data_IF_348697701123
#
_entry.id   IF_348697701123
#
_cell.length_a   1.000
_cell.length_b   1.000
_cell.length_c   1.000
_cell.angle_alpha   90.00
_cell.angle_beta   90.00
_cell.angle_gamma   90.00
#
_symmetry.space_group_name_H-M   'P 1'
#
loop_
_entity.id
_entity.type
_entity.pdbx_description
1 polymer ?
#
# COMPACT_ATOMS: atom_id res chain seq x y z
N UNK A 1 2.93 -21.06 10.66
CA UNK A 1 1.42 -20.46 11.82
C UNK A 1 2.20 -19.02 11.86
N UNK A 2 1.96 -18.37 10.96
CA UNK A 2 1.92 -16.69 11.31
C UNK A 2 1.06 -16.16 12.76
N UNK A 3 1.80 -15.75 13.31
CA UNK A 3 0.98 -14.52 14.58
C UNK A 3 0.44 -13.50 13.68
N UNK A 4 -0.83 -13.30 14.04
CA UNK A 4 -1.59 -12.16 13.29
C UNK A 4 -0.11 -10.36 13.33
N UNK A 5 -0.09 -10.16 13.08
CA UNK A 5 0.26 -8.61 12.99
C UNK A 5 -0.24 -7.40 14.08
N UNK A 6 -0.15 -7.49 15.26
CA UNK A 6 -1.02 -6.52 16.08
C UNK A 6 -0.21 -5.11 16.16
N UNK A 7 -1.05 -4.16 15.82
CA UNK A 7 -0.18 -2.83 15.62
C UNK A 7 -0.86 -2.19 16.87
N UNK A 8 -0.44 -2.41 17.72
CA UNK A 8 -0.72 -1.71 19.02
C UNK A 8 -0.49 -0.02 18.77
N UNK A 9 0.65 0.11 18.39
CA UNK A 9 1.06 1.67 17.88
C UNK A 9 1.94 1.57 16.79
N UNK A 10 1.94 2.43 16.07
CA UNK A 10 2.37 3.27 14.95
C UNK A 10 3.33 4.38 15.64
N UNK A 11 4.95 4.38 15.24
CA UNK A 11 5.89 5.21 15.64
C UNK A 11 6.33 5.69 14.07
N UNK A 12 7.49 7.49 14.38
CA UNK A 12 7.61 8.10 13.49
C UNK A 12 8.46 8.36 14.01
N UNK A 13 9.99 8.48 13.35
CA UNK A 13 11.38 8.75 13.76
C UNK A 13 11.38 10.34 12.98
N UNK A 14 11.26 11.52 13.67
CA UNK A 14 11.52 13.23 13.51
C UNK A 14 12.51 12.98 12.40
N UNK A 15 12.60 13.18 11.31
CA UNK A 15 14.06 13.76 10.45
C UNK A 15 14.59 14.77 10.31
N UNK A 16 13.86 15.87 11.18
CA UNK A 16 14.63 17.39 11.39
C UNK A 16 13.59 18.31 12.08
N UNK A 17 14.33 18.87 12.51
CA UNK A 17 13.95 20.08 13.51
C UNK A 17 12.44 20.56 13.22
N UNK A 18 11.04 20.30 13.14
CA UNK A 18 10.34 20.89 12.95
C UNK A 18 8.75 21.46 14.05
N UNK A 19 7.91 22.30 14.01
CA UNK A 19 6.72 22.00 14.67
C UNK A 19 6.09 20.73 14.75
N UNK A 20 4.99 20.98 16.34
CA UNK A 20 4.26 20.16 16.28
C UNK A 20 3.08 20.24 15.15
N UNK A 21 2.66 21.08 14.82
CA UNK A 21 1.94 21.73 13.83
C UNK A 21 2.23 21.29 12.17
N UNK A 22 3.19 21.26 12.12
CA UNK A 22 4.22 20.34 10.71
C UNK A 22 4.35 19.48 10.77
N UNK A 23 4.52 18.80 11.76
CA UNK A 23 4.41 17.23 12.22
C UNK A 23 3.21 16.28 12.29
N UNK A 24 2.69 17.19 12.98
CA UNK A 24 0.98 16.55 12.84
C UNK A 24 0.88 16.53 11.64
N UNK A 25 0.37 17.53 10.39
CA UNK A 25 0.57 18.12 9.27
C UNK A 25 0.79 16.68 8.32
N UNK A 26 1.87 16.47 8.54
CA UNK A 26 2.27 15.08 7.46
C UNK A 26 1.67 14.33 7.47
N UNK A 27 0.71 13.76 8.56
CA UNK A 27 0.40 12.53 8.86
C UNK A 27 -1.66 12.97 9.01
N UNK A 28 -1.51 14.35 8.43
CA UNK A 28 -3.13 14.76 8.82
C UNK A 28 -3.55 14.20 9.85
N UNK A 29 -2.79 14.91 10.77
CA UNK A 29 -3.62 15.24 12.72
C UNK A 29 -3.65 16.67 12.63
N UNK A 30 -4.15 16.80 13.68
CA UNK A 30 -4.08 18.17 14.81
C UNK A 30 -2.96 17.77 15.18
N UNK A 31 -2.42 19.21 15.46
CA UNK A 31 -1.17 19.03 16.69
C UNK A 31 -2.06 18.37 18.14
N UNK A 32 -3.20 18.72 18.29
CA UNK A 32 -3.58 18.27 19.96
C UNK A 32 -4.19 16.55 19.63
N UNK A 33 -4.18 16.24 18.52
CA UNK A 33 -3.75 14.69 18.68
C UNK A 33 -2.62 14.18 18.73
N UNK A 34 -1.59 14.99 18.25
CA UNK A 34 -0.23 14.39 18.11
C UNK A 34 0.24 14.46 19.72
N UNK A 35 -0.41 15.57 20.28
CA UNK A 35 0.11 16.14 21.43
C UNK A 35 -0.57 14.54 22.87
N UNK A 36 -1.87 14.23 22.59
CA UNK A 36 -2.56 13.11 22.73
C UNK A 36 -2.11 12.08 22.79
N UNK A 37 -1.16 11.44 21.68
CA UNK A 37 -0.44 10.16 21.48
C UNK A 37 0.78 10.67 22.28
N UNK A 38 1.39 12.01 22.17
CA UNK A 38 2.73 12.19 22.99
C UNK A 38 2.50 13.27 23.57
N UNK A 39 2.18 12.60 25.20
CA UNK A 39 1.94 13.81 25.99
C UNK A 39 3.30 14.69 26.72
N UNK A 40 4.24 14.20 26.76
CA UNK A 40 5.39 14.37 26.86
C UNK A 40 6.07 15.67 25.84
N UNK A 41 5.38 15.72 25.09
CA UNK A 41 5.76 16.75 23.78
C UNK A 41 4.62 18.41 24.13
N UNK A 42 4.18 17.81 25.03
CA UNK A 42 3.58 19.20 25.40
C UNK A 42 4.02 20.62 25.58
N UNK A 43 3.38 21.69 25.26
CA UNK A 43 4.09 23.37 25.52
C UNK A 43 5.60 23.13 24.84
N UNK A 44 6.52 22.59 23.58
CA UNK A 44 7.30 22.09 22.81
C UNK A 44 6.87 22.86 22.17
N UNK A 45 7.66 24.01 21.56
CA UNK A 45 7.66 24.56 20.48
C UNK A 45 8.31 23.89 19.00
N UNK A 46 8.77 22.65 19.43
CA UNK A 46 9.77 22.12 18.12
C UNK A 46 9.98 21.00 18.85
N UNK A 47 10.20 19.77 18.06
CA UNK A 47 10.26 18.52 18.42
C UNK A 47 12.14 17.83 17.64
N UNK A 48 12.64 17.73 18.13
CA UNK A 48 14.51 17.34 17.64
C UNK A 48 13.92 16.01 16.46
N UNK A 49 15.40 16.02 15.60
CA UNK A 49 15.36 14.98 14.69
C UNK A 49 15.76 13.73 15.80
N UNK A 50 15.43 12.17 15.32
CA UNK A 50 15.79 11.21 15.90
C UNK A 50 14.45 10.87 17.32
N UNK A 51 13.70 12.01 17.32
CA UNK A 51 12.66 12.00 18.38
C UNK A 51 11.34 10.70 17.94
N UNK A 52 11.35 10.05 18.16
CA UNK A 52 10.12 8.63 17.75
C UNK A 52 8.55 9.59 18.05
N UNK A 53 7.99 9.31 17.50
CA UNK A 53 6.40 10.09 17.46
C UNK A 53 5.53 8.74 17.29
N UNK A 54 4.94 8.55 18.44
CA UNK A 54 3.16 7.58 18.19
C UNK A 54 2.50 8.70 17.11
N UNK A 55 1.94 8.26 16.34
CA UNK A 55 1.23 8.32 15.13
C UNK A 55 0.12 7.64 15.17
N UNK A 56 0.12 6.49 15.73
CA UNK A 56 -1.58 5.83 16.05
C UNK A 56 -1.46 4.46 17.47
N UNK A 57 -2.23 4.81 17.51
CA UNK A 57 -2.61 3.39 18.95
C UNK A 57 -3.80 2.90 18.76
N UNK A 58 -4.22 1.86 18.70
CA UNK A 58 -5.00 0.89 18.45
C UNK A 58 -5.85 1.24 19.59
N UNK A 59 -7.65 0.59 18.94
CA UNK A 59 -8.34 1.17 19.96
C UNK A 59 -9.38 -0.30 19.51
N UNK A 60 -9.24 -1.11 20.69
CA UNK A 60 -10.32 -2.47 20.17
C UNK A 60 -11.65 -1.94 20.18
N UNK A 61 -12.02 -0.96 21.07
CA UNK A 61 -13.40 -0.77 20.73
C UNK A 61 -14.01 -0.31 19.20
N UNK A 62 -13.14 0.13 18.16
CA UNK A 62 -13.14 1.03 17.25
C UNK A 62 -11.88 0.11 16.32
N UNK A 63 -12.42 -0.98 15.84
CA UNK A 63 -11.63 -1.29 14.89
C UNK A 63 -11.19 -0.26 13.40
N UNK A 64 -10.54 -1.07 12.52
CA UNK A 64 -10.17 -0.28 11.20
C UNK A 64 -11.58 -0.58 10.16
N UNK A 65 -12.45 0.21 9.70
CA UNK A 65 -13.66 -0.35 8.91
C UNK A 65 -13.43 0.44 7.75
N UNK A 66 -13.72 -0.56 6.64
CA UNK A 66 -13.76 0.37 5.06
C UNK A 66 -15.15 -0.28 5.22
N UNK A 67 -15.61 1.03 5.30
CA UNK A 67 -17.44 1.38 4.44
C UNK A 67 -17.60 1.74 3.19
N UNK A 68 -18.48 0.91 2.59
CA UNK A 68 -18.75 1.24 1.02
C UNK A 68 -17.76 0.73 0.00
N UNK A 69 -17.80 1.31 -0.97
CA UNK A 69 -17.41 0.61 -1.95
C UNK A 69 -15.92 1.25 -2.53
N UNK A 70 -14.95 1.18 -2.98
CA UNK A 70 -13.37 1.78 -3.42
C UNK A 70 -13.53 3.01 -3.79
N UNK A 71 -15.06 3.17 -4.59
CA UNK A 71 -14.77 4.25 -5.36
C UNK A 71 -15.91 5.49 -4.69
N UNK A 72 -16.94 5.06 -3.92
CA UNK A 72 -18.23 5.50 -3.07
C UNK A 72 -18.04 5.02 -1.41
N UNK A 73 -16.78 5.16 -0.58
CA UNK A 73 -17.01 4.74 0.29
C UNK A 73 -15.84 6.03 1.79
N UNK A 74 -16.00 5.26 2.62
CA UNK A 74 -15.12 5.98 3.35
C UNK A 74 -13.96 5.06 4.58
N UNK A 75 -12.96 5.56 5.29
CA UNK A 75 -12.08 4.52 5.98
C UNK A 75 -12.95 5.26 7.55
N UNK A 76 -12.89 4.29 8.53
CA UNK A 76 -12.75 4.59 10.50
C UNK A 76 -11.58 4.30 10.99
N UNK A 77 -11.17 4.82 11.51
CA UNK A 77 -10.07 4.42 12.15
C UNK A 77 -8.80 4.08 11.52
N UNK A 78 -8.62 4.07 10.49
CA UNK A 78 -7.73 4.10 9.64
C UNK A 78 -6.33 3.76 10.26
N UNK A 79 -5.30 2.66 10.24
CA UNK A 79 -4.08 2.27 10.59
C UNK A 79 -3.13 2.61 9.78
N UNK A 80 -2.28 3.62 9.78
CA UNK A 80 -1.12 4.54 8.91
C UNK A 80 -0.43 3.39 8.76
N UNK A 81 0.12 2.98 7.40
CA UNK A 81 1.39 2.34 7.19
C UNK A 81 2.78 2.37 7.73
N UNK A 82 3.33 1.47 8.36
CA UNK A 82 4.16 1.61 9.10
C UNK A 82 5.73 1.53 8.43
N UNK A 83 6.72 2.16 9.10
CA UNK A 83 7.91 2.82 8.81
C UNK A 83 8.46 1.11 8.81
N UNK A 84 9.10 1.15 7.81
CA UNK A 84 10.06 -0.39 7.62
C UNK A 84 11.37 -0.88 6.54
N UNK A 85 12.26 -1.76 6.83
CA UNK A 85 13.28 -1.54 6.00
C UNK A 85 13.23 -1.59 4.42
N UNK A 86 12.22 -2.57 3.75
CA UNK A 86 12.07 -2.92 2.53
C UNK A 86 10.70 -1.94 1.79
N UNK A 87 10.93 -1.15 2.52
CA UNK A 87 9.62 0.07 1.58
C UNK A 87 9.81 1.41 2.09
N UNK A 88 9.64 2.11 1.37
CA UNK A 88 9.65 3.53 1.34
C UNK A 88 8.49 4.70 1.30
N UNK A 89 8.11 5.29 2.05
CA UNK A 89 7.13 6.01 2.74
C UNK A 89 7.09 7.55 2.32
N UNK A 90 5.73 8.27 1.43
CA UNK A 90 6.18 9.52 1.25
C UNK A 90 6.34 10.72 2.01
N UNK A 91 7.14 11.39 2.23
CA UNK A 91 7.48 12.35 3.33
C UNK A 91 6.22 13.38 3.53
N UNK A 92 5.17 13.14 3.08
CA UNK A 92 3.40 13.36 3.33
C UNK A 92 2.84 12.64 2.98
N UNK A 93 2.37 11.99 4.73
CA UNK A 93 1.84 11.14 4.65
C UNK A 93 0.11 10.95 5.22
N UNK A 94 -0.42 12.35 4.91
CA UNK A 94 -1.75 12.41 4.78
C UNK A 94 -2.59 11.27 4.08
N UNK A 95 -2.31 10.20 3.31
CA UNK A 95 -2.73 9.23 2.51
C UNK A 95 -1.96 7.81 2.62
N UNK A 96 -1.77 7.69 3.75
CA UNK A 96 -0.84 6.66 3.77
C UNK A 96 -1.53 5.78 4.93
N UNK A 97 -3.01 5.63 5.12
CA UNK A 97 -4.28 5.13 5.98
C UNK A 97 -5.17 3.76 5.55
N UNK A 98 -4.87 2.69 6.23
CA UNK A 98 -5.63 1.59 5.51
C UNK A 98 -6.71 0.94 6.50
N UNK A 99 -7.13 -0.48 5.90
CA UNK A 99 -7.53 -1.51 6.52
C UNK A 99 -6.25 -2.12 7.31
N UNK A 100 -6.87 -2.92 8.50
CA UNK A 100 -5.76 -3.62 9.22
C UNK A 100 -5.43 -4.65 7.91
N UNK A 101 -6.25 -5.42 7.47
CA UNK A 101 -5.69 -6.48 6.54
C UNK A 101 -4.90 -6.11 5.21
N UNK A 102 -4.93 -4.84 5.13
CA UNK A 102 -4.45 -4.48 3.92
C UNK A 102 -2.94 -3.84 4.01
N UNK A 103 -3.00 -2.93 5.49
CA UNK A 103 -1.06 -2.85 5.91
C UNK A 103 -0.54 -4.37 6.36
N UNK A 104 -1.46 -5.15 6.70
CA UNK A 104 -0.34 -6.48 7.15
C UNK A 104 -0.12 -7.08 5.98
N UNK A 105 -0.90 -7.30 4.86
CA UNK A 105 -0.31 -7.73 3.56
C UNK A 105 0.48 -6.81 3.09
N UNK A 106 0.57 -6.12 2.82
CA UNK A 106 1.72 -5.04 2.29
C UNK A 106 2.80 -4.84 3.03
N UNK A 107 2.71 -5.20 4.65
CA UNK A 107 4.28 -5.24 5.56
C UNK A 107 4.73 -6.43 5.23
N UNK A 108 3.81 -7.61 5.35
CA UNK A 108 3.92 -9.24 5.46
C UNK A 108 4.36 -9.20 3.79
N UNK A 109 4.38 -8.69 2.66
CA UNK A 109 4.63 -9.23 1.25
C UNK A 109 6.23 -8.32 0.87
N UNK A 110 5.81 -6.88 1.63
CA UNK A 110 7.11 -6.10 1.21
C UNK A 110 8.60 -7.01 1.67
N UNK A 111 8.40 -7.25 3.39
CA UNK A 111 9.25 -7.75 3.68
C UNK A 111 9.76 -9.40 3.19
N UNK A 112 8.54 -10.29 2.34
CA UNK A 112 9.57 -11.01 2.16
C UNK A 112 10.15 -10.95 0.72
N UNK A 113 9.26 -9.92 0.02
CA UNK A 113 10.08 -9.26 -1.08
C UNK A 113 11.38 -9.11 -1.14
N UNK A 114 11.79 -8.16 0.26
CA UNK A 114 13.04 -7.48 0.49
C UNK A 114 13.84 -8.59 1.27
N UNK A 115 13.67 -9.59 1.49
CA UNK A 115 14.44 -10.56 2.13
C UNK A 115 14.66 -11.91 1.02
N UNK A 116 13.89 -11.42 0.12
CA UNK A 116 14.23 -12.57 -1.01
C UNK A 116 15.39 -12.20 -2.30
N UNK A 117 15.77 -11.11 -1.98
CA UNK A 117 17.00 -10.22 -2.99
C UNK A 117 17.98 -9.53 -1.81
N UNK A 118 19.15 -9.62 -1.97
CA UNK A 118 20.19 -9.23 -1.21
C UNK A 118 19.92 -7.77 -1.14
N UNK A 119 20.21 -7.41 -2.46
CA UNK A 119 19.91 -6.10 -3.88
C UNK A 119 18.59 -5.22 -3.47
N UNK A 120 17.32 -5.87 -3.01
CA UNK A 120 16.15 -5.57 -3.52
C UNK A 120 15.96 -4.20 -3.12
N UNK A 121 15.57 -2.86 -4.68
CA UNK A 121 15.05 -2.09 -4.17
C UNK A 121 14.01 -1.71 -3.21
N UNK A 122 13.63 -1.09 -2.16
CA UNK A 122 12.82 -0.59 -1.26
C UNK A 122 11.74 -0.26 -2.35
N UNK A 123 10.16 -0.81 -1.84
CA UNK A 123 8.90 -0.50 -2.72
C UNK A 123 8.64 0.56 -2.13
N UNK A 124 8.44 1.12 -3.49
CA UNK A 124 7.81 3.00 -2.89
C UNK A 124 6.59 3.21 -3.03
N UNK A 125 6.10 2.91 -1.60
CA UNK A 125 4.37 3.43 -1.38
C UNK A 125 3.73 4.31 -1.89
N UNK A 126 2.85 4.62 -2.34
CA UNK A 126 1.52 5.76 -2.67
C UNK A 126 0.57 6.10 -2.35
N UNK A 127 -0.35 6.86 -2.60
CA UNK A 127 -1.41 6.80 -2.16
C UNK A 127 -2.20 5.09 -1.77
N UNK A 128 -2.37 5.29 -0.30
CA UNK A 128 -3.39 4.52 0.38
C UNK A 128 -5.05 4.84 0.34
N UNK A 129 -5.10 5.56 1.28
CA UNK A 129 -6.34 6.51 1.66
C UNK A 129 -6.15 7.33 2.51
N UNK A 130 -6.83 8.41 2.70
CA UNK A 130 -6.60 9.85 3.85
C UNK A 130 -6.98 9.16 5.09
N UNK A 131 -7.34 9.23 6.33
CA UNK A 131 -7.12 8.99 7.35
C UNK A 131 -8.82 8.17 7.91
N UNK A 132 -10.14 9.40 7.23
CA UNK A 132 -11.14 8.91 7.38
C UNK A 132 -11.67 8.50 5.86
N UNK A 133 -10.56 8.29 4.88
CA UNK A 133 -11.22 8.10 3.37
C UNK A 133 -11.51 8.91 3.09
N UNK A 134 -12.60 8.56 2.04
CA UNK A 134 -13.53 9.80 0.88
C UNK A 134 -13.25 10.15 -0.10
N UNK A 135 -13.53 11.10 -0.35
CA UNK A 135 -13.15 11.49 -1.98
C UNK A 135 -11.27 11.74 -2.39
N UNK A 136 -10.64 11.08 -2.58
CA UNK A 136 -9.28 11.36 -3.17
C UNK A 136 -9.08 11.89 -4.63
N UNK A 137 -9.46 12.92 -4.55
CA UNK A 137 -8.86 13.65 -6.21
C UNK A 137 -7.38 13.50 -6.05
N UNK A 138 -6.97 13.07 -7.70
CA UNK A 138 -7.70 12.70 -8.24
C UNK A 138 -7.69 11.11 -9.10
N UNK A 139 -7.37 10.60 -8.25
CA UNK A 139 -8.14 9.11 -7.68
C UNK A 139 -9.29 9.12 -7.93
N UNK A 140 -9.98 7.68 -8.76
CA UNK A 140 -11.65 7.82 -9.25
C UNK A 140 -11.91 6.52 -7.76
N UNK A 141 -10.76 5.83 -6.80
CA UNK A 141 -10.79 4.86 -5.95
C UNK A 141 -10.07 5.36 -4.59
N UNK A 142 -9.52 4.33 -3.94
CA UNK A 142 -8.41 4.99 -2.50
C UNK A 142 -9.24 5.41 -1.70
N UNK A 143 -10.15 5.29 -1.59
CA UNK A 143 -11.92 5.63 -0.45
C UNK A 143 -12.03 4.86 1.21
N UNK A 144 -11.46 4.15 1.17
CA UNK A 144 -11.65 3.10 1.72
C UNK A 144 -10.62 2.29 2.50
N UNK A 145 -9.30 2.48 2.77
CA UNK A 145 -8.14 2.05 2.84
C UNK A 145 -7.97 0.83 2.36
N UNK A 146 -8.45 0.30 1.23
CA UNK A 146 -8.25 -0.77 0.43
C UNK A 146 -7.04 -0.77 -0.92
N UNK A 147 -6.92 0.30 -1.50
CA UNK A 147 -6.04 0.52 -2.55
C UNK A 147 -4.86 1.45 -2.16
N UNK A 148 -3.52 0.58 -3.36
CA UNK A 148 -2.61 1.19 -2.89
C UNK A 148 -1.85 1.47 -4.16
N UNK A 149 -1.27 2.25 -4.28
CA UNK A 149 -0.19 2.77 -5.68
C UNK A 149 1.09 2.37 -5.50
N UNK A 150 1.78 1.33 -6.07
CA UNK A 150 2.95 0.80 -5.90
C UNK A 150 3.62 1.17 -6.87
N UNK A 151 5.18 1.85 -6.68
CA UNK A 151 6.19 2.14 -7.60
C UNK A 151 6.84 1.12 -8.50
N UNK A 152 6.67 0.42 -9.88
CA UNK A 152 7.17 -0.10 -10.40
C UNK A 152 9.02 -0.40 -9.78
N UNK A 153 9.11 -1.78 -9.92
CA UNK A 153 10.76 -2.34 -9.42
C UNK A 153 11.46 -2.01 -11.14
N UNK A 154 12.54 -1.18 -10.73
CA UNK A 154 13.03 -0.83 -12.14
C UNK A 154 14.38 -1.20 -12.02
N UNK A 155 14.84 -1.53 -13.49
CA UNK A 155 16.70 -2.62 -13.24
C UNK A 155 17.58 -1.01 -13.27
N UNK A 156 17.27 0.56 -13.09
CA UNK A 156 18.10 1.60 -12.72
C UNK A 156 17.80 1.78 -11.54
N UNK A 157 18.38 2.48 -10.87
CA UNK A 157 18.39 3.42 -9.22
C UNK A 157 17.58 4.86 -9.86
N UNK A 158 16.57 4.96 -9.22
CA UNK A 158 16.32 5.82 -9.74
C UNK A 158 16.94 7.49 -8.40
N UNK A 159 17.64 8.50 -8.46
CA UNK A 159 17.42 9.61 -8.49
C UNK A 159 16.89 10.00 -6.82
N UNK A 160 17.49 10.03 -5.88
CA UNK A 160 17.08 10.64 -4.57
C UNK A 160 15.34 11.26 -4.19
N UNK A 161 14.41 10.67 -3.68
CA UNK A 161 13.14 11.72 -4.14
C UNK A 161 12.27 11.51 -5.32
N UNK A 162 13.36 10.88 -6.52
CA UNK A 162 12.31 10.10 -7.59
C UNK A 162 11.88 8.40 -7.58
N UNK A 163 10.81 8.53 -7.08
CA UNK A 163 9.98 7.15 -7.10
C UNK A 163 8.97 7.21 -7.61
N UNK A 164 8.54 7.15 -8.74
CA UNK A 164 7.63 7.51 -9.78
C UNK A 164 8.33 7.67 -10.66
N UNK A 165 8.20 6.55 -11.47
CA UNK A 165 9.00 6.35 -13.34
C UNK A 165 8.01 5.73 -14.06
N UNK A 166 7.88 6.22 -15.36
CA UNK A 166 6.87 5.24 -16.03
C UNK A 166 8.12 4.21 -16.61
N UNK A 167 7.43 3.02 -16.70
CA UNK A 167 8.24 1.71 -16.69
C UNK A 167 7.94 1.30 -18.57
N UNK A 168 8.99 0.60 -18.94
CA UNK A 168 8.63 0.45 -20.23
C UNK A 168 9.90 -1.22 -20.03
N UNK A 169 10.04 -1.78 -21.45
CA UNK A 169 10.74 -2.28 -21.50
C UNK A 169 12.48 -2.51 -21.12
N UNK A 170 12.58 -0.96 -21.62
CA UNK A 170 14.22 -0.79 -21.36
C UNK A 170 14.54 -0.49 -19.67
N UNK A 171 13.67 -0.65 -19.09
CA UNK A 171 14.01 0.10 -17.28
C UNK A 171 12.58 -1.08 -16.48
N UNK A 172 11.95 -1.53 -16.99
CA UNK A 172 10.89 -2.66 -15.82
C UNK A 172 11.74 -3.58 -15.97
N UNK A 173 11.90 -4.50 -14.14
CA UNK A 173 12.56 -5.30 -13.56
C UNK A 173 11.32 -6.55 -13.46
N UNK A 174 11.25 -7.06 -14.38
CA UNK A 174 10.16 -8.12 -14.36
C UNK A 174 10.40 -9.45 -13.60
N UNK A 175 11.53 -9.86 -12.90
CA UNK A 175 11.79 -10.83 -11.70
C UNK A 175 11.40 -9.98 -10.43
N UNK A 176 11.79 -8.81 -10.57
CA UNK A 176 11.34 -8.31 -8.85
C UNK A 176 10.40 -7.87 -8.63
N UNK A 177 9.54 -7.48 -10.00
CA UNK A 177 8.10 -6.70 -10.21
C UNK A 177 6.78 -8.25 -9.70
N UNK A 178 7.65 -9.30 -10.34
CA UNK A 178 6.95 -10.16 -10.49
C UNK A 178 7.02 -11.05 -8.73
N UNK A 179 8.00 -10.93 -8.50
CA UNK A 179 8.20 -11.60 -7.05
C UNK A 179 7.44 -11.01 -6.10
N UNK A 180 7.55 -9.45 -6.16
CA UNK A 180 6.63 -8.47 -5.13
C UNK A 180 4.90 -8.76 -5.04
N UNK A 181 4.52 -9.06 -6.61
CA UNK A 181 3.48 -9.30 -7.02
C UNK A 181 2.59 -10.81 -6.16
N UNK A 182 3.63 -11.76 -6.24
CA UNK A 182 3.29 -12.92 -5.65
C UNK A 182 3.41 -13.18 -4.66
N UNK A 183 3.95 -12.34 -3.33
CA UNK A 183 4.17 -11.82 -2.08
C UNK A 183 3.21 -11.71 -2.07
N UNK A 184 2.48 -10.63 -2.46
CA UNK A 184 0.97 -9.56 -2.42
C UNK A 184 0.07 -11.13 -2.50
N UNK A 185 -0.11 -11.44 -3.32
CA UNK A 185 -0.92 -12.75 -3.70
C UNK A 185 -1.21 -13.42 -2.56
N UNK A 186 -0.15 -14.43 -2.24
CA UNK A 186 0.02 -14.64 -1.26
C UNK A 186 -0.31 -15.14 0.09
N UNK A 187 -0.68 -13.62 0.23
CA UNK A 187 -1.21 -13.17 1.58
C UNK A 187 -2.66 -13.87 1.76
N UNK A 188 -3.04 -13.64 0.48
CA UNK A 188 -4.68 -14.25 0.06
C UNK A 188 -5.37 -12.91 0.59
N UNK A 189 -4.71 -11.71 0.85
CA UNK A 189 -5.62 -10.15 1.00
C UNK A 189 -5.99 -9.61 -0.58
N UNK A 190 -5.20 -9.99 -1.58
CA UNK A 190 -5.48 -9.45 -3.28
C UNK A 190 -6.43 -9.86 -3.58
N UNK A 191 -7.33 -8.51 -3.47
CA UNK A 191 -8.84 -8.70 -4.56
C UNK A 191 -8.25 -8.82 -6.05
N UNK A 192 -7.75 -7.42 -6.69
CA UNK A 192 -7.06 -6.70 -8.02
C UNK A 192 -5.73 -6.68 -7.93
N UNK A 193 -4.85 -6.42 -8.90
CA UNK A 193 -3.77 -5.49 -9.25
C UNK A 193 -3.90 -4.84 -10.84
N UNK A 194 -3.79 -3.93 -10.87
CA UNK A 194 -4.05 -2.87 -11.99
C UNK A 194 -2.72 -2.86 -12.81
N UNK A 195 -2.21 -3.59 -14.15
CA UNK A 195 -1.00 -2.82 -14.59
C UNK A 195 -1.53 -2.96 -16.31
N UNK A 196 -0.75 -2.10 -16.00
CA UNK A 196 -0.78 -2.02 -18.28
C UNK A 196 -0.38 -3.20 -18.88
N UNK A 197 -1.54 -3.24 -20.13
CA UNK A 197 -1.22 -4.31 -20.67
C UNK A 197 0.41 -4.55 -21.22
N UNK A 198 0.99 -3.84 -21.79
CA UNK A 198 2.49 -3.42 -22.20
C UNK A 198 3.05 -3.97 -20.89
N UNK A 199 3.42 -3.69 -19.57
CA UNK A 199 4.25 -4.33 -18.87
C UNK A 199 3.70 -5.61 -18.56
N UNK A 200 2.09 -6.36 -18.19
CA UNK A 200 1.81 -7.56 -17.93
C UNK A 200 2.35 -8.54 -19.61
N UNK A 201 2.76 -8.08 -20.25
CA UNK A 201 3.70 -8.73 -21.34
C UNK A 201 5.08 -9.26 -20.73
N UNK A 202 5.46 -8.43 -20.03
CA UNK A 202 6.84 -8.81 -19.77
C UNK A 202 6.72 -9.66 -18.05
N UNK A 203 6.05 -9.26 -17.36
CA UNK A 203 5.55 -10.18 -16.27
C UNK A 203 5.42 -12.15 -16.75
N UNK A 204 4.27 -11.70 -17.61
CA UNK A 204 4.02 -13.40 -18.16
C UNK A 204 4.93 -14.17 -18.39
N UNK A 205 6.20 -14.19 -19.20
CA UNK A 205 7.14 -14.95 -19.47
C UNK A 205 7.97 -15.48 -18.08
N UNK A 206 8.21 -14.59 -16.97
CA UNK A 206 8.80 -14.99 -15.71
C UNK A 206 7.91 -15.63 -14.79
N UNK A 207 6.37 -15.51 -14.59
CA UNK A 207 5.61 -16.00 -14.17
C UNK A 207 5.52 -17.81 -14.70
N UNK A 208 5.46 -17.77 -15.58
CA UNK A 208 5.50 -19.12 -16.97
C UNK A 208 7.03 -20.42 -16.10
N UNK A 209 7.69 -19.39 -15.68
CA UNK A 209 9.00 -20.02 -14.87
C UNK A 209 8.54 -21.06 -13.91
N UNK A 210 7.30 -20.91 -13.22
CA UNK A 210 7.25 -21.48 -11.88
C UNK A 210 5.79 -22.14 -11.64
N UNK A 211 4.78 -21.21 -12.79
CA UNK A 211 3.64 -21.45 -12.99
C UNK A 211 2.70 -22.05 -13.99
N UNK A 212 2.18 -23.18 -13.82
CA UNK A 212 1.26 -24.33 -15.01
C UNK A 212 -0.14 -23.17 -15.87
N UNK A 213 -0.52 -23.63 -16.68
CA UNK A 213 -1.28 -23.02 -17.28
C UNK A 213 -2.37 -22.66 -16.30
N UNK A 214 -2.82 -23.56 -15.42
CA UNK A 214 -4.12 -22.95 -15.04
C UNK A 214 -4.03 -22.24 -13.72
N UNK A 215 -2.83 -22.25 -12.96
CA UNK A 215 -2.11 -21.01 -12.22
C UNK A 215 -2.08 -19.96 -13.32
N UNK A 216 -1.48 -19.98 -13.59
CA UNK A 216 -1.11 -18.53 -14.98
C UNK A 216 -2.92 -17.71 -14.99
N UNK A 217 -3.88 -18.97 -15.69
CA UNK A 217 -4.91 -18.07 -15.56
C UNK A 217 -5.67 -17.32 -14.49
N UNK A 218 -5.33 -17.84 -13.06
CA UNK A 218 -5.74 -16.72 -11.75
C UNK A 218 -5.12 -15.58 -12.09
N UNK A 219 -3.63 -15.57 -12.34
CA UNK A 219 -2.93 -14.14 -12.58
C UNK A 219 -3.44 -12.85 -13.51
N UNK A 220 -3.56 -13.70 -14.91
CA UNK A 220 -3.58 -13.31 -16.48
C UNK A 220 -4.72 -13.29 -16.96
N UNK A 221 -5.32 -12.65 -17.55
CA UNK A 221 -6.07 -13.25 -19.06
C UNK A 221 -5.71 -13.53 -20.03
N UNK A 222 -6.53 -15.08 -19.83
CA UNK A 222 -6.72 -16.31 -21.22
C UNK A 222 -6.93 -15.78 -21.96
N UNK A 223 -6.64 -15.28 -23.63
CA UNK A 223 -7.13 -15.38 -24.76
C UNK A 223 -8.04 -16.57 -24.81
N UNK A 224 -9.44 -16.08 -25.09
CA UNK A 224 -10.63 -17.29 -24.96
C UNK A 224 -11.02 -18.13 -23.81
N UNK A 225 -10.41 -18.07 -23.16
CA UNK A 225 -10.55 -18.60 -21.62
C UNK A 225 -12.08 -17.73 -20.85
N UNK A 226 -12.42 -18.75 -19.93
CA UNK A 226 -14.02 -18.01 -19.55
C UNK A 226 -14.31 -16.27 -18.99
N UNK A 227 -15.23 -15.94 -19.68
CA UNK A 227 -15.06 -14.45 -19.42
C UNK A 227 -15.55 -14.04 -18.28
N UNK A 228 -16.20 -14.89 -17.44
CA UNK A 228 -16.59 -14.50 -16.31
C UNK A 228 -15.42 -14.94 -15.10
N UNK A 229 -14.48 -15.46 -15.39
CA UNK A 229 -12.87 -15.22 -14.64
C UNK A 229 -12.40 -14.07 -14.60
N UNK A 230 -12.54 -13.49 -13.59
CA UNK A 230 -11.82 -12.58 -13.79
C UNK A 230 -10.26 -12.62 -13.10
N UNK A 231 -9.13 -12.43 -13.77
CA UNK A 231 -7.57 -12.44 -13.40
C UNK A 231 -7.73 -11.38 -12.33
N UNK A 232 -6.57 -11.87 -11.44
CA UNK A 232 -5.83 -10.99 -10.21
C UNK A 232 -5.28 -9.75 -10.86
N UNK A 233 -4.30 -9.64 -11.85
CA UNK A 233 -3.94 -8.93 -13.07
C UNK A 233 -4.81 -8.34 -14.22
N UNK A 234 -5.16 -7.00 -13.67
CA UNK A 234 -5.94 -6.68 -15.14
C UNK A 234 -5.40 -5.35 -15.69
N UNK A 235 -5.68 -5.03 -17.01
CA UNK A 235 -5.44 -3.74 -17.13
C UNK A 235 -6.44 -2.40 -17.25
N UNK A 236 -5.86 -1.39 -16.89
CA UNK A 236 -6.64 0.12 -16.78
C UNK A 236 -5.55 1.24 -16.81
N UNK A 237 -6.15 2.01 -17.45
CA UNK A 237 -5.44 3.04 -18.21
C UNK A 237 -4.79 4.13 -17.19
N UNK A 238 -3.51 4.22 -17.42
CA UNK A 238 -2.86 5.16 -16.54
C UNK A 238 -1.61 4.56 -15.93
N UNK A 239 -1.86 3.27 -15.84
CA UNK A 239 -1.08 2.60 -14.51
C UNK A 239 0.41 1.95 -15.37
N UNK A 240 1.04 3.25 -16.13
CA UNK A 240 2.36 3.10 -16.47
C UNK A 240 3.66 3.28 -15.99
N UNK A 241 2.83 3.85 -14.51
CA UNK A 241 4.53 4.49 -13.70
C UNK A 241 4.30 3.83 -12.26
N UNK A 242 2.78 2.59 -12.34
CA UNK A 242 3.02 1.83 -10.72
C UNK A 242 1.80 1.10 -11.26
N UNK A 243 2.05 0.05 -10.45
CA UNK A 243 1.10 -0.92 -9.82
C UNK A 243 -0.25 -0.47 -8.82
N UNK A 244 -1.38 -0.52 -9.49
CA UNK A 244 -2.54 -0.27 -8.39
C UNK A 244 -3.21 -1.48 -7.89
N UNK A 245 -2.73 -1.89 -6.42
CA UNK A 245 -2.63 -2.96 -5.68
C UNK A 245 -4.40 -2.58 -4.95
N UNK A 246 -5.53 -3.77 -5.08
CA UNK A 246 -6.67 -3.42 -3.95
C UNK A 246 -6.71 -4.70 -3.57
N UNK A 247 -6.80 -4.67 -2.35
CA UNK A 247 -6.92 -5.45 -0.90
C UNK A 247 -8.52 -5.60 -1.22
N UNK A 248 -9.19 -7.28 -0.56
CA UNK A 248 -10.45 -7.76 -0.22
C UNK A 248 -11.04 -6.94 0.93
N UNK A 249 -12.50 -7.13 1.25
CA UNK A 249 -12.64 -6.31 2.55
C UNK A 249 -12.19 -7.04 3.45
N UNK A 250 -11.83 -6.79 4.70
CA UNK A 250 -11.22 -7.62 5.97
C UNK A 250 -12.93 -8.19 6.85
N UNK A 251 -12.78 -9.39 7.03
CA UNK A 251 -13.67 -10.13 8.29
C UNK A 251 -13.98 -8.85 8.64
N UNK A 252 -15.45 -9.12 8.97
CA UNK A 252 -15.97 -8.86 10.07
C UNK A 252 -16.50 -7.11 9.44
N UNK A 253 -16.12 -6.48 8.44
CA UNK A 253 -16.50 -4.94 7.94
C UNK A 253 -17.89 -5.71 7.15
N UNK A 254 -19.24 -5.80 7.70
CA UNK A 254 -20.24 -6.15 7.17
C UNK A 254 -20.77 -5.15 5.84
N UNK A 255 -20.22 -3.78 5.93
CA UNK A 255 -20.74 -2.46 5.05
C UNK A 255 -19.91 -2.40 4.01
N UNK A 256 -18.62 -3.38 4.11
CA UNK A 256 -17.63 -3.20 3.22
C UNK A 256 -18.18 -3.83 1.90
N UNK A 257 -17.83 -3.36 0.31
CA UNK A 257 -18.36 -3.76 -0.45
C UNK A 257 -17.03 -4.04 -1.70
N UNK A 258 -17.15 -4.96 -2.31
CA UNK A 258 -16.63 -5.33 -3.92
C UNK A 258 -17.26 -3.76 -4.43
N UNK A 259 -16.05 -3.13 -5.67
CA UNK A 259 -16.80 -2.31 -6.80
C UNK A 259 -17.86 -3.32 -7.32
N UNK A 260 -18.86 -3.12 -7.13
CA UNK A 260 -20.21 -3.42 -8.06
C UNK A 260 -19.60 -3.18 -9.51
N UNK A 261 -19.91 -4.06 -10.25
CA UNK A 261 -20.37 -3.48 -12.03
C UNK A 261 -21.76 -3.05 -11.92
#
# INVERSE_FOLDING_TARGET
RGGELRWDEVHWTVAQAESLDALASRWGLKASTLVSLNPELRGQSSVQPGTELRVYRSDEERPTRSIGSPNKGRLEHGLPMPEGPYWMLRDRRTRAFGATNAIDAMVTAFTRYGESYEDAPKVSVGEISARRGGRAAPHKSHRTGRDVDLGYILTTELPEGSHWKRADESNFDAEKNWALIKALVDTGQVQSIFISTRLQRLLRPVARRELDEAELARYFRVPDGDPEQAPIISHEDGHRDHMHVRFRCESGNARCRSRGH
#
